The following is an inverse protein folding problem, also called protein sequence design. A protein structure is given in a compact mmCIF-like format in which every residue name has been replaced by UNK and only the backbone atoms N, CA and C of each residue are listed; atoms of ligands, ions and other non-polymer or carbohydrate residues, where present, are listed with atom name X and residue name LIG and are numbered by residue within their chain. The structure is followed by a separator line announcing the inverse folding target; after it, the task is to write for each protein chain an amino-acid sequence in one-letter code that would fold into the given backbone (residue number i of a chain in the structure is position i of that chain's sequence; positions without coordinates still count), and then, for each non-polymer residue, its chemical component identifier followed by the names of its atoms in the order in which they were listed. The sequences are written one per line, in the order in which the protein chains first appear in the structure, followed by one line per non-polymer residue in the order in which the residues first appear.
data_IF_793416586336
#
_entry.id   IF_793416586336
#
_cell.length_a   1.000
_cell.length_b   1.000
_cell.length_c   1.000
_cell.angle_alpha   90.00
_cell.angle_beta   90.00
_cell.angle_gamma   90.00
#
_symmetry.space_group_name_H-M   'P 1'
#
loop_
_entity.id
_entity.type
_entity.pdbx_description
1 polymer ?
#
# COMPACT_ATOMS: atom_id res chain seq x y z
N UNK A 1 8.50 -1.23 -3.31
CA UNK A 1 8.68 -0.86 -2.37
C UNK A 1 9.47 -1.70 -1.12
N UNK A 2 9.55 -2.40 -0.91
CA UNK A 2 9.61 -3.41 0.03
C UNK A 2 11.22 -3.64 0.29
N UNK A 3 11.99 -4.31 -0.96
CA UNK A 3 13.10 -4.53 -0.61
C UNK A 3 14.43 -3.42 -0.58
N UNK A 4 13.66 -2.65 -1.23
CA UNK A 4 14.51 -0.99 -2.10
C UNK A 4 14.73 -0.20 -0.93
N UNK A 5 13.56 0.16 -0.19
CA UNK A 5 13.29 1.43 0.73
C UNK A 5 14.67 1.13 1.89
N UNK A 6 14.74 0.10 2.48
CA UNK A 6 15.89 0.08 3.70
C UNK A 6 17.05 0.38 3.09
N UNK A 7 17.44 -0.05 1.67
CA UNK A 7 18.64 0.23 1.15
C UNK A 7 18.69 1.69 0.98
N UNK A 8 17.69 2.47 0.11
CA UNK A 8 17.59 3.58 0.14
C UNK A 8 18.23 4.54 1.06
N UNK A 9 17.28 4.47 2.47
CA UNK A 9 17.24 5.21 3.66
C UNK A 9 18.78 4.39 3.87
N UNK A 10 19.32 3.49 4.43
CA UNK A 10 20.60 3.44 4.14
C UNK A 10 21.89 4.22 3.80
N UNK A 11 21.54 4.11 2.19
CA UNK A 11 22.11 4.91 1.59
C UNK A 11 21.67 6.53 1.87
N UNK A 12 21.22 6.89 2.27
CA UNK A 12 20.78 8.51 2.54
C UNK A 12 21.83 8.70 4.36
N UNK A 13 22.06 8.07 4.65
CA UNK A 13 22.69 7.92 6.44
C UNK A 13 21.68 7.55 7.44
N UNK A 14 20.71 7.02 7.12
CA UNK A 14 19.73 6.50 8.19
C UNK A 14 20.03 4.90 8.99
N UNK A 15 20.11 4.92 9.98
CA UNK A 15 20.91 3.92 10.96
C UNK A 15 19.85 2.64 10.38
N UNK A 16 20.11 1.25 10.38
CA UNK A 16 19.47 0.14 10.20
C UNK A 16 18.42 -0.09 10.60
N UNK A 17 18.40 0.20 12.51
CA UNK A 17 17.14 0.29 12.79
C UNK A 17 16.22 1.33 12.60
N UNK A 18 16.57 2.39 12.26
CA UNK A 18 15.05 3.30 11.71
C UNK A 18 14.63 2.92 10.12
N UNK A 19 15.48 2.59 9.13
CA UNK A 19 15.27 1.94 7.95
C UNK A 19 14.05 1.36 8.16
N UNK A 20 14.83 -0.21 9.12
CA UNK A 20 13.68 -0.99 9.36
C UNK A 20 12.50 -0.81 9.95
N UNK A 21 12.50 -0.14 11.04
CA UNK A 21 11.46 0.37 11.79
C UNK A 21 10.24 1.22 10.44
N UNK A 22 10.72 1.90 10.12
CA UNK A 22 10.14 2.75 8.69
C UNK A 22 9.33 1.79 7.80
N UNK A 23 10.08 0.75 7.56
CA UNK A 23 9.31 -0.46 6.62
C UNK A 23 8.32 -0.93 7.67
N UNK A 24 8.41 -1.63 8.48
CA UNK A 24 7.53 -1.86 9.72
C UNK A 24 6.31 -1.47 9.68
N UNK A 25 6.50 -0.19 10.17
CA UNK A 25 5.31 1.16 10.19
C UNK A 25 4.61 1.50 9.17
N UNK A 26 5.61 1.13 7.70
CA UNK A 26 4.65 1.54 6.74
C UNK A 26 3.89 0.21 6.78
N UNK A 27 4.18 -1.21 6.51
CA UNK A 27 3.69 -2.45 6.62
C UNK A 27 1.83 -2.88 7.56
N UNK A 28 2.69 -2.31 9.04
CA UNK A 28 1.33 -1.80 9.33
C UNK A 28 0.19 -1.18 10.03
N UNK A 29 0.11 -0.14 9.16
CA UNK A 29 -0.33 1.14 8.89
C UNK A 29 -1.28 0.68 7.70
N UNK A 30 -0.99 -0.43 5.99
CA UNK A 30 -1.03 -0.78 5.41
C UNK A 30 -2.31 -2.13 5.97
N UNK A 31 -1.40 -3.21 6.39
CA UNK A 31 -2.96 -3.89 7.27
C UNK A 31 -4.01 -3.48 8.07
N UNK A 32 -4.09 -2.10 8.63
CA UNK A 32 -5.19 -1.85 9.66
C UNK A 32 -5.99 -0.77 8.40
N UNK A 33 -5.61 -0.40 7.48
CA UNK A 33 -6.39 0.44 6.20
C UNK A 33 -7.07 -0.88 5.28
N UNK A 34 -6.08 -1.95 5.23
CA UNK A 34 -6.76 -2.79 4.01
C UNK A 34 -8.12 -3.42 4.56
N UNK A 35 -8.86 -3.75 5.38
CA UNK A 35 -10.26 -3.68 5.70
C UNK A 35 -11.01 -2.94 5.86
N UNK A 36 -10.79 -1.71 6.30
CA UNK A 36 -11.81 -0.42 6.01
C UNK A 36 -12.08 -0.45 4.43
N UNK A 37 -10.52 -0.58 3.85
CA UNK A 37 -10.71 -0.32 1.92
C UNK A 37 -11.65 -1.28 1.61
N UNK A 38 -11.80 -2.57 1.96
CA UNK A 38 -12.72 -3.48 1.44
C UNK A 38 -13.69 -3.08 1.72
N UNK A 39 -14.00 -2.87 2.94
CA UNK A 39 -15.73 -2.30 3.31
C UNK A 39 -16.52 -1.20 2.74
N UNK A 40 -14.90 -0.03 2.51
CA UNK A 40 -15.14 1.17 1.76
C UNK A 40 -15.84 1.11 -0.04
N UNK A 41 -14.89 -0.06 -0.50
CA UNK A 41 -15.05 -0.75 -1.73
C UNK A 41 -16.50 -1.04 -1.92
N UNK A 42 -16.78 -2.15 -1.09
CA UNK A 42 -18.30 -2.53 -1.32
C UNK A 42 -19.85 -1.72 -0.91
N UNK A 43 -19.22 -0.67 -0.10
CA UNK A 43 -20.18 0.76 -0.14
C UNK A 43 -20.20 1.46 -1.29
N UNK A 44 -19.38 1.66 -2.00
CA UNK A 44 -19.14 2.57 -3.03
C UNK A 44 -19.74 1.70 -4.28
N UNK A 45 -19.86 0.52 -4.43
CA UNK A 45 -20.35 -0.16 -5.42
C UNK A 45 -19.40 0.16 -6.68
N UNK A 46 -18.50 0.54 -6.57
CA UNK A 46 -17.22 0.28 -7.89
C UNK A 46 -16.03 0.20 -6.91
N UNK A 47 -15.62 -0.94 -7.29
CA UNK A 47 -14.58 -1.66 -6.92
C UNK A 47 -12.85 -0.73 -7.69
N UNK A 48 -13.57 -0.55 -9.04
CA UNK A 48 -12.24 0.02 -9.97
C UNK A 48 -11.67 1.09 -9.72
N UNK A 49 -13.29 2.14 -9.28
CA UNK A 49 -13.02 3.96 -8.54
C UNK A 49 -11.87 3.59 -7.71
N UNK A 50 -12.07 2.54 -6.42
CA UNK A 50 -11.22 2.81 -5.16
C UNK A 50 -9.67 1.96 -5.81
N UNK A 51 -9.52 0.66 -6.72
CA UNK A 51 -8.21 1.09 -7.19
C UNK A 51 -7.00 2.16 -7.78
N UNK A 52 -8.37 3.15 -8.31
CA UNK A 52 -8.20 4.09 -9.22
C UNK A 52 -7.56 5.01 -7.88
N UNK A 53 -8.10 5.38 -7.10
CA UNK A 53 -7.80 6.44 -6.11
C UNK A 53 -6.31 5.78 -5.47
N UNK A 54 -6.75 4.38 -4.74
CA UNK A 54 -5.19 3.58 -4.44
C UNK A 54 -3.95 3.96 -4.99
N UNK A 55 -4.20 3.78 -6.94
CA UNK A 55 -3.35 3.85 -7.49
C UNK A 55 -2.72 5.15 -7.11
N UNK A 56 -3.66 6.13 -7.54
CA UNK A 56 -3.50 7.79 -7.29
C UNK A 56 -1.82 8.05 -5.88
N UNK A 57 -3.01 7.34 -4.90
CA UNK A 57 -2.63 7.62 -3.62
C UNK A 57 -1.16 7.43 -3.18
N UNK A 58 -0.59 5.62 -3.64
CA UNK A 58 0.59 5.42 -4.15
C UNK A 58 1.36 5.87 -4.42
N UNK A 59 1.43 6.20 -5.88
CA UNK A 59 1.84 7.15 -7.16
C UNK A 59 2.27 8.78 -6.41
N UNK A 60 1.22 9.00 -5.51
CA UNK A 60 1.65 10.76 -4.87
C UNK A 60 2.58 10.26 -3.52
N UNK A 61 2.84 9.35 -2.81
CA UNK A 61 3.39 8.60 -1.98
C UNK A 61 5.10 8.41 -2.34
N UNK A 62 4.99 7.98 -3.36
CA UNK A 62 6.14 7.92 -4.02
C UNK A 62 6.51 8.82 -4.58
N UNK A 63 5.84 9.80 -5.34
CA UNK A 63 6.59 10.94 -6.00
C UNK A 63 6.98 11.62 -4.70
N UNK A 64 6.52 12.22 -3.67
CA UNK A 64 6.71 12.55 -2.84
C UNK A 64 7.69 12.08 -1.50
N UNK A 65 8.61 10.82 -2.10
CA UNK A 65 9.86 10.21 -1.55
C UNK A 65 10.97 11.26 -2.32
N UNK A 66 10.71 11.84 -3.76
CA UNK A 66 11.80 12.66 -4.42
C UNK A 66 12.31 14.08 -4.10
N UNK A 67 10.90 13.95 -3.24
CA UNK A 67 11.33 16.10 -2.94
C UNK A 67 11.60 16.00 -1.44
N UNK A 68 11.34 14.70 -0.74
CA UNK A 68 11.01 15.05 0.96
C UNK A 68 12.71 14.00 1.14
N UNK A 69 13.10 14.86 2.51
CA UNK A 69 14.42 14.30 3.21
C UNK A 69 13.98 14.30 4.49
N UNK A 70 14.69 13.47 5.51
CA UNK A 70 14.70 13.26 7.02
C UNK A 70 13.30 12.60 7.74
N UNK A 71 12.82 13.04 8.76
CA UNK A 71 11.74 12.27 9.28
C UNK A 71 10.39 12.18 8.76
N UNK A 72 10.34 13.22 7.74
CA UNK A 72 8.72 13.46 6.73
C UNK A 72 8.97 12.44 5.58
N UNK A 73 9.95 11.93 5.65
CA UNK A 73 10.52 10.54 4.64
C UNK A 73 9.52 9.18 5.07
N UNK A 74 9.23 8.59 6.41
CA UNK A 74 8.11 8.34 6.99
C UNK A 74 7.06 8.42 6.71
N UNK A 75 6.37 9.78 6.95
CA UNK A 75 4.77 9.61 6.02
C UNK A 75 4.74 9.58 4.50
N UNK A 76 5.61 10.06 3.91
CA UNK A 76 5.68 9.52 1.98
C UNK A 76 5.57 8.02 2.32
N UNK A 77 6.36 7.26 2.71
CA UNK A 77 6.45 5.81 2.83
C UNK A 77 5.40 4.93 3.30
N UNK A 78 4.70 5.70 4.41
CA UNK A 78 3.37 5.28 4.96
C UNK A 78 2.20 5.76 3.75
N UNK A 79 2.57 6.58 2.92
CA UNK A 79 1.01 7.28 1.94
C UNK A 79 1.61 6.11 1.28
N UNK A 80 2.56 5.94 0.54
CA UNK A 80 2.92 5.39 -0.27
C UNK A 80 2.16 3.87 -0.15
N UNK A 81 2.39 2.83 1.01
CA UNK A 81 2.11 1.61 1.61
C UNK A 81 1.16 1.39 2.11
N UNK A 82 -0.18 2.75 2.21
CA UNK A 82 -1.08 2.31 3.02
C UNK A 82 -2.64 1.64 2.54
N UNK A 83 -2.68 1.69 1.06
CA UNK A 83 -3.45 0.94 0.06
C UNK A 83 -2.99 -0.42 -0.57
N UNK A 84 -2.05 -0.50 -0.55
CA UNK A 84 -1.25 -1.53 -1.18
C UNK A 84 -1.98 -2.89 -0.66
N UNK A 85 -2.48 -2.74 0.78
CA UNK A 85 -2.53 -4.80 1.03
C UNK A 85 -4.54 -4.50 0.69
N UNK A 86 -5.07 -3.33 0.72
CA UNK A 86 -6.06 -3.13 0.25
C UNK A 86 -6.40 -3.37 -1.21
N UNK A 87 -5.40 -2.97 -1.42
CA UNK A 87 -5.48 -2.81 -3.36
C UNK A 87 -5.39 -4.24 -3.51
N UNK A 88 -4.57 -5.30 -3.13
CA UNK A 88 -4.48 -6.60 -3.40
C UNK A 88 -5.71 -7.65 -2.98
N UNK A 89 -5.95 -6.96 -1.82
CA UNK A 89 -7.63 -7.60 -1.46
C UNK A 89 -8.54 -7.52 -2.08
N UNK A 90 -9.03 -6.52 -2.64
CA UNK A 90 -10.03 -5.53 -3.58
C UNK A 90 -9.58 -6.71 -4.99
N UNK A 91 -8.45 -6.91 -5.16
CA UNK A 91 -8.49 -7.43 -6.66
C UNK A 91 -8.70 -8.57 -6.56
N UNK A 92 -8.22 -9.52 -5.67
CA UNK A 92 -8.77 -11.17 -5.81
C UNK A 92 -10.28 -11.11 -5.44
N UNK A 93 -10.68 -10.40 -4.43
CA UNK A 93 -12.21 -10.45 -4.49
C UNK A 93 -12.92 -10.26 -5.95
N UNK A 94 -12.22 -9.33 -6.67
CA UNK A 94 -12.98 -9.11 -7.69
C UNK A 94 -12.52 -10.83 -8.91
N UNK A 95 -11.62 -10.73 -8.87
CA UNK A 95 -11.42 -12.35 -9.61
C UNK A 95 -11.95 -13.34 -9.52
N UNK A 96 -12.60 -13.61 -7.42
CA UNK A 96 -13.35 -14.41 -7.24
C UNK A 96 -14.46 -14.16 -8.21
N UNK A 97 -14.96 -12.79 -8.29
CA UNK A 97 -16.48 -12.47 -8.35
C UNK A 97 -16.97 -12.54 -9.79
N UNK A 98 -15.77 -12.89 -10.54
CA UNK A 98 -15.84 -12.78 -12.01
C UNK A 98 -16.37 -14.04 -12.67
N UNK A 99 -17.27 -14.27 -13.30
CA UNK A 99 -18.31 -15.21 -13.75
C UNK A 99 -17.55 -16.12 -15.00
N UNK A 100 -17.37 -17.20 -14.22
CA UNK A 100 -16.95 -18.73 -14.21
C UNK A 100 -15.45 -19.21 -13.65
N UNK A 101 -14.93 -17.85 -12.39
CA UNK A 101 -14.36 -18.24 -11.98
C UNK A 101 -14.75 -18.66 -10.32
N UNK A 102 -15.39 -17.73 -9.32
CA UNK A 102 -16.27 -17.99 -7.92
C UNK A 102 -14.84 -18.45 -7.52
N UNK A 103 -15.40 -19.02 -6.09
CA UNK A 103 -14.36 -19.59 -5.10
C UNK A 103 -13.46 -20.79 -5.07
N UNK A 104 -13.81 -21.28 -6.23
CA UNK A 104 -13.39 -22.78 -6.03
C UNK A 104 -11.86 -22.43 -7.11
N UNK A 105 -11.54 -21.47 -7.64
CA UNK A 105 -10.02 -21.11 -7.95
C UNK A 105 -9.28 -20.06 -7.07
N UNK A 106 -9.63 -19.69 -6.08
CA UNK A 106 -9.13 -18.90 -4.94
C UNK A 106 -7.85 -19.37 -4.46
N UNK A 107 -7.12 -20.57 -4.71
CA UNK A 107 -6.05 -21.35 -4.16
C UNK A 107 -5.07 -21.68 -5.04
#
# INVERSE_FOLDING_TARGET
MIGYLPLYLRGIGWTAASADGALAASNSASMMVAIPMVLLSDKLGSRKTILLAAMLITASGVGLLSVVGGAMVWVSVIIASIARDGFMAVTITMITETEGVGAAYAG
#
